data_IF_568960314716
#
_entry.id   IF_568960314716
#
_cell.length_a   1.000
_cell.length_b   1.000
_cell.length_c   1.000
_cell.angle_alpha   90.00
_cell.angle_beta   90.00
_cell.angle_gamma   90.00
#
_symmetry.space_group_name_H-M   'P 1'
#
loop_
_entity.id
_entity.type
_entity.pdbx_description
1 polymer ?
#
# COMPACT_ATOMS: atom_id res chain seq x y z
N UNK A 1 37.28 11.37 34.13
CA UNK A 1 36.84 12.46 33.56
C UNK A 1 36.86 12.46 31.72
N UNK A 2 36.03 11.92 30.85
CA UNK A 2 36.32 12.24 29.91
C UNK A 2 34.85 12.09 29.42
N UNK A 3 34.17 13.28 28.53
CA UNK A 3 32.45 13.45 28.26
C UNK A 3 32.66 12.70 26.60
N UNK A 4 31.09 11.36 27.23
CA UNK A 4 31.35 10.85 25.44
C UNK A 4 29.99 11.84 25.42
N UNK A 5 30.24 12.75 23.93
CA UNK A 5 29.11 13.16 23.43
C UNK A 5 28.73 11.92 22.41
N UNK A 6 27.36 12.11 22.48
CA UNK A 6 26.32 11.31 21.53
C UNK A 6 26.51 12.11 19.84
N UNK A 7 26.70 11.59 19.47
CA UNK A 7 26.57 11.47 17.86
C UNK A 7 25.10 11.60 17.47
N UNK A 8 24.12 12.47 17.57
CA UNK A 8 22.63 12.36 16.95
C UNK A 8 23.06 12.19 15.44
N UNK A 9 23.46 11.08 14.52
CA UNK A 9 23.01 11.07 13.43
C UNK A 9 21.46 10.84 13.52
N UNK A 10 21.08 12.15 12.62
CA UNK A 10 20.13 12.37 12.14
C UNK A 10 19.64 11.74 11.19
N UNK A 11 19.04 10.05 10.97
CA UNK A 11 18.53 9.32 9.79
C UNK A 11 17.65 10.57 9.35
N UNK A 12 17.26 10.75 7.85
CA UNK A 12 16.63 11.68 7.35
C UNK A 12 15.36 10.64 6.65
N UNK A 13 14.55 10.74 7.71
CA UNK A 13 13.33 9.96 6.71
C UNK A 13 13.23 10.43 5.42
N UNK A 14 13.95 9.18 5.05
CA UNK A 14 13.46 8.72 3.04
C UNK A 14 11.80 8.97 3.07
N UNK A 15 11.27 9.56 2.34
CA UNK A 15 10.47 10.17 1.88
C UNK A 15 9.97 8.71 1.21
N UNK A 16 8.66 8.44 1.53
CA UNK A 16 7.92 7.20 0.76
C UNK A 16 7.17 7.67 -0.05
N UNK A 17 7.67 7.66 -1.44
CA UNK A 17 6.56 8.46 -2.66
C UNK A 17 5.50 7.10 -2.53
N UNK A 18 4.11 7.72 -2.31
CA UNK A 18 2.75 6.75 -1.90
C UNK A 18 2.14 6.65 -3.76
N UNK A 19 1.93 6.30 -4.27
CA UNK A 19 0.94 6.52 -5.35
C UNK A 19 -0.35 6.14 -5.00
N UNK A 20 -1.70 7.00 -5.43
CA UNK A 20 -2.97 6.62 -5.04
C UNK A 20 -3.29 6.72 -6.42
N UNK A 21 -4.23 5.25 -7.04
CA UNK A 21 -4.96 5.27 -8.43
C UNK A 21 -6.21 5.31 -8.04
N UNK A 22 -7.34 5.78 -8.09
CA UNK A 22 -8.54 6.01 -8.15
C UNK A 22 -9.00 5.69 -9.34
N UNK A 23 -9.94 4.63 -9.46
CA UNK A 23 -10.83 4.18 -10.56
C UNK A 23 -12.24 4.78 -10.46
N UNK A 24 -13.12 5.81 -11.15
CA UNK A 24 -14.20 6.40 -10.54
C UNK A 24 -15.33 6.22 -11.73
N UNK A 25 -16.02 5.36 -11.36
CA UNK A 25 -17.05 4.95 -12.15
C UNK A 25 -18.59 5.81 -11.92
N UNK A 26 -19.42 6.95 -12.56
CA UNK A 26 -20.23 7.39 -12.44
C UNK A 26 -21.55 6.11 -12.92
N UNK A 27 -22.57 6.65 -12.33
CA UNK A 27 -23.90 6.30 -12.57
C UNK A 27 -24.74 7.11 -13.63
N UNK A 28 -25.34 6.55 -14.99
CA UNK A 28 -25.80 7.09 -15.66
C UNK A 28 -27.19 6.79 -15.44
N UNK A 29 -28.30 7.98 -15.18
CA UNK A 29 -29.60 7.30 -14.94
C UNK A 29 -30.34 7.57 -16.57
N UNK A 30 -30.61 7.09 -17.27
CA UNK A 30 -31.88 6.93 -18.39
C UNK A 30 -32.07 7.80 -18.41
N UNK A 31 -32.44 9.28 -19.27
CA UNK A 31 -32.83 10.13 -19.43
C UNK A 31 -33.19 10.17 -21.00
N UNK A 32 -34.54 10.11 -21.36
CA UNK A 32 -35.05 10.10 -22.49
C UNK A 32 -34.64 11.06 -23.35
N UNK A 33 -34.36 10.69 -25.07
CA UNK A 33 -34.35 11.76 -25.96
C UNK A 33 -35.25 12.42 -25.66
N UNK A 34 -34.89 14.00 -25.96
CA UNK A 34 -34.99 14.95 -27.30
C UNK A 34 -33.98 16.42 -26.54
N UNK A 35 -33.20 16.75 -27.02
CA UNK A 35 -32.90 18.06 -27.63
C UNK A 35 -31.15 18.20 -28.03
N UNK A 36 -31.19 18.43 -28.90
CA UNK A 36 -29.70 19.68 -29.06
C UNK A 36 -28.35 19.21 -28.08
N UNK A 37 -27.34 18.50 -28.95
CA UNK A 37 -26.34 18.81 -28.97
C UNK A 37 -25.53 20.38 -28.11
N UNK A 38 -25.23 20.94 -27.46
CA UNK A 38 -24.67 21.79 -26.63
C UNK A 38 -23.61 21.31 -26.25
N UNK A 39 -22.50 21.28 -26.35
CA UNK A 39 -21.19 20.66 -26.34
C UNK A 39 -21.23 21.50 -24.73
N UNK A 40 -21.02 20.69 -24.03
CA UNK A 40 -20.64 21.52 -22.33
C UNK A 40 -19.29 21.35 -22.48
N UNK A 41 -18.25 21.54 -22.47
CA UNK A 41 -17.00 21.88 -22.27
C UNK A 41 -17.09 22.03 -20.83
N UNK A 42 -16.93 20.62 -20.47
CA UNK A 42 -16.69 20.71 -18.38
C UNK A 42 -15.52 21.56 -18.10
N UNK A 43 -16.01 22.30 -17.29
CA UNK A 43 -15.08 23.50 -16.45
C UNK A 43 -14.28 22.86 -15.68
N UNK A 44 -12.93 22.78 -16.31
CA UNK A 44 -11.98 22.53 -15.04
C UNK A 44 -11.89 23.19 -14.32
N UNK A 45 -12.41 22.98 -13.28
CA UNK A 45 -12.27 23.57 -11.61
C UNK A 45 -10.63 23.71 -11.70
N UNK A 46 -10.12 24.69 -11.11
CA UNK A 46 -8.36 25.25 -10.91
C UNK A 46 -8.45 24.34 -9.94
N UNK A 47 -7.11 23.58 -9.80
CA UNK A 47 -6.51 22.59 -8.60
C UNK A 47 -6.68 23.45 -7.49
N UNK A 48 -7.25 22.60 -6.66
CA UNK A 48 -7.64 23.42 -4.87
C UNK A 48 -5.57 23.91 -4.46
N UNK A 49 -5.26 24.31 -3.96
CA UNK A 49 -3.96 25.39 -3.56
C UNK A 49 -3.35 23.97 -3.08
N UNK A 50 -2.19 23.53 -3.63
CA UNK A 50 -1.04 22.35 -3.07
C UNK A 50 -1.46 21.55 -3.82
N UNK A 51 -2.42 21.62 -4.95
CA UNK A 51 -2.39 20.10 -6.07
C UNK A 51 -1.82 20.36 -8.05
N UNK A 52 -0.48 20.24 -8.12
CA UNK A 52 -0.22 20.68 -9.17
C UNK A 52 -0.43 19.29 -10.02
N UNK A 53 -1.24 19.33 -11.26
CA UNK A 53 -1.34 18.34 -12.38
C UNK A 53 -0.21 18.64 -13.17
N UNK A 54 0.47 17.34 -13.45
CA UNK A 54 1.80 16.78 -13.84
C UNK A 54 2.09 16.30 -15.26
N UNK A 55 1.03 15.23 -15.67
CA UNK A 55 0.42 14.98 -17.04
C UNK A 55 -0.91 14.52 -17.08
N UNK A 56 -0.77 14.28 -18.72
CA UNK A 56 -2.07 13.27 -18.69
C UNK A 56 -1.88 12.29 -19.96
N UNK A 57 -2.09 11.04 -20.10
CA UNK A 57 -1.13 10.52 -20.80
C UNK A 57 -2.94 8.82 -21.34
N UNK A 58 -3.48 8.86 -22.32
CA UNK A 58 -4.39 7.87 -22.38
C UNK A 58 -5.18 7.95 -21.44
N UNK A 59 -6.01 9.42 -20.79
CA UNK A 59 -7.01 9.50 -19.97
C UNK A 59 -6.84 9.08 -18.71
N UNK A 60 -5.04 9.07 -18.07
CA UNK A 60 -4.52 8.96 -16.81
C UNK A 60 -4.19 10.00 -16.53
N UNK A 61 -4.50 10.88 -15.70
CA UNK A 61 -4.12 12.41 -15.71
C UNK A 61 -3.48 12.35 -14.07
N UNK A 62 -2.06 12.39 -14.15
CA UNK A 62 -1.10 12.63 -12.67
C UNK A 62 -1.38 14.18 -11.87
N UNK A 63 -1.74 13.84 -10.80
CA UNK A 63 -1.34 14.82 -9.46
C UNK A 63 -0.65 14.23 -8.96
N UNK A 64 0.25 15.80 -8.59
CA UNK A 64 1.12 15.69 -7.19
C UNK A 64 0.46 16.87 -5.85
N UNK A 65 0.82 16.11 -5.00
CA UNK A 65 0.36 17.07 -3.40
C UNK A 65 1.40 17.73 -2.94
N UNK A 66 1.25 18.67 -2.55
CA UNK A 66 2.41 19.55 -1.55
C UNK A 66 3.50 18.94 -0.92
N UNK A 67 2.89 17.44 -0.52
CA UNK A 67 3.75 16.75 0.50
C UNK A 67 4.56 15.52 -0.61
N UNK A 68 4.66 15.34 -1.90
CA UNK A 68 4.92 14.70 -2.51
C UNK A 68 4.14 13.29 -3.05
N UNK A 69 3.11 13.14 -2.72
CA UNK A 69 2.06 11.89 -3.13
C UNK A 69 1.81 12.38 -4.17
N UNK A 70 1.91 11.41 -5.16
CA UNK A 70 1.80 11.40 -6.67
C UNK A 70 -0.12 10.62 -6.70
N UNK A 71 -0.60 11.09 -7.11
CA UNK A 71 -2.17 10.94 -7.40
C UNK A 71 -2.31 10.43 -8.80
N UNK A 72 -2.43 9.35 -9.35
CA UNK A 72 -3.16 8.80 -10.48
C UNK A 72 -4.62 8.62 -10.53
N UNK A 73 -5.48 9.29 -11.60
CA UNK A 73 -6.81 9.57 -11.64
C UNK A 73 -7.01 8.97 -12.99
N UNK A 74 -7.74 7.91 -13.16
CA UNK A 74 -8.36 6.94 -14.43
C UNK A 74 -9.52 6.78 -14.34
N UNK A 75 -10.11 7.84 -14.68
CA UNK A 75 -11.66 7.24 -15.14
C UNK A 75 -12.14 6.11 -15.93
N UNK A 76 -13.10 5.45 -15.23
CA UNK A 76 -14.03 4.51 -16.36
C UNK A 76 -15.05 4.23 -15.81
N UNK A 77 -15.78 4.92 -16.89
CA UNK A 77 -17.52 4.94 -16.62
C UNK A 77 -17.91 3.35 -17.29
N UNK A 78 -17.60 2.97 -17.53
CA UNK A 78 -17.89 1.10 -18.24
C UNK A 78 -18.71 0.49 -16.89
N UNK A 79 -18.25 0.73 -15.67
CA UNK A 79 -18.08 0.00 -14.69
C UNK A 79 -18.72 0.50 -13.36
N UNK A 80 -20.02 0.09 -12.70
CA UNK A 80 -20.47 0.95 -11.31
C UNK A 80 -19.23 0.57 -10.33
N UNK A 81 -18.14 0.80 -10.15
CA UNK A 81 -17.29 0.64 -9.13
C UNK A 81 -15.94 1.47 -9.30
N UNK A 82 -15.45 1.47 -8.34
CA UNK A 82 -14.21 2.18 -7.68
C UNK A 82 -13.50 1.14 -7.35
N UNK A 83 -12.02 1.57 -7.50
CA UNK A 83 -10.63 0.76 -7.02
C UNK A 83 -9.50 2.11 -6.62
N UNK A 84 -9.49 1.78 -5.55
CA UNK A 84 -8.64 2.57 -4.51
C UNK A 84 -7.03 1.41 -4.50
N UNK A 85 -6.29 2.21 -4.75
CA UNK A 85 -5.05 1.61 -4.63
C UNK A 85 -3.48 2.46 -4.23
N UNK A 86 -3.21 1.83 -3.05
CA UNK A 86 -2.22 2.45 -2.40
C UNK A 86 -0.70 2.00 -2.47
N UNK A 87 0.25 2.60 -2.99
CA UNK A 87 1.66 1.86 -3.67
C UNK A 87 2.83 2.81 -2.36
N UNK A 88 3.10 2.17 -1.48
CA UNK A 88 4.37 2.46 -1.07
C UNK A 88 5.56 2.13 -1.53
N UNK A 89 6.42 2.61 -2.14
CA UNK A 89 7.63 2.29 -3.05
C UNK A 89 9.16 1.20 -1.94
N UNK A 90 8.73 1.14 -1.26
CA UNK A 90 9.18 0.14 0.05
C UNK A 90 8.39 -1.35 0.08
N UNK A 91 9.77 -2.34 -0.32
CA UNK A 91 9.51 -3.88 -0.67
C UNK A 91 10.53 -4.62 0.45
N UNK A 92 10.77 -5.45 0.21
CA UNK A 92 11.84 -6.78 0.89
C UNK A 92 13.28 -6.21 0.27
N UNK A 93 13.68 -5.49 -0.49
CA UNK A 93 14.79 -4.78 -0.92
C UNK A 93 15.45 -3.77 0.32
N UNK A 94 14.75 -3.13 0.87
CA UNK A 94 14.63 -2.25 1.47
C UNK A 94 15.00 -2.88 3.21
N UNK A 95 15.36 -3.93 2.97
CA UNK A 95 14.82 -4.87 4.45
C UNK A 95 16.92 -5.00 4.96
N UNK A 96 16.74 -4.96 6.22
CA UNK A 96 18.39 -5.27 7.00
C UNK A 96 18.69 -6.90 6.60
N UNK A 97 20.37 -7.22 6.96
CA UNK A 97 20.46 -8.09 6.85
C UNK A 97 20.16 -8.82 9.05
N UNK A 98 19.40 -9.54 8.72
CA UNK A 98 18.29 -10.64 9.42
C UNK A 98 17.29 -9.87 9.64
N UNK A 99 16.68 -9.22 9.40
CA UNK A 99 15.20 -8.46 9.07
C UNK A 99 14.61 -8.99 7.80
N UNK A 100 14.45 -10.21 7.24
CA UNK A 100 13.88 -10.03 5.94
C UNK A 100 12.97 -10.81 6.28
N UNK A 101 11.94 -10.24 5.71
CA UNK A 101 10.80 -10.64 5.46
C UNK A 101 9.67 -9.53 6.43
N UNK A 102 10.43 -8.29 6.49
CA UNK A 102 9.66 -7.00 7.82
C UNK A 102 8.72 -6.55 7.19
N UNK A 103 9.00 -6.19 5.25
CA UNK A 103 7.99 -5.58 4.53
C UNK A 103 7.03 -6.61 4.25
N UNK A 104 6.95 -7.78 4.22
CA UNK A 104 5.41 -8.74 4.42
C UNK A 104 4.55 -8.75 5.46
N UNK A 105 5.62 -8.74 6.90
CA UNK A 105 4.81 -8.71 8.19
C UNK A 105 4.53 -7.63 8.59
N UNK A 106 5.09 -6.41 7.87
CA UNK A 106 4.28 -5.32 7.93
C UNK A 106 2.74 -4.87 6.96
N UNK A 107 3.11 -5.67 5.76
CA UNK A 107 1.75 -5.65 5.10
C UNK A 107 0.65 -6.12 6.02
N UNK A 108 0.93 -7.50 6.54
CA UNK A 108 -0.15 -8.09 7.39
C UNK A 108 -0.42 -7.46 8.76
N UNK A 109 0.54 -6.32 9.39
CA UNK A 109 0.06 -6.15 10.34
C UNK A 109 -0.56 -4.50 10.18
N UNK A 110 -0.55 -4.08 8.74
CA UNK A 110 -1.38 -2.73 8.65
C UNK A 110 -2.71 -3.27 8.30
N UNK A 111 -3.31 -3.96 8.37
CA UNK A 111 -4.79 -4.62 7.95
C UNK A 111 -5.65 -4.86 9.81
N UNK A 112 -4.86 -4.91 10.60
CA UNK A 112 -4.81 -4.89 12.21
C UNK A 112 -5.81 -3.61 12.30
N UNK A 113 -5.52 -2.30 12.09
CA UNK A 113 -6.22 -1.03 12.31
C UNK A 113 -5.35 0.12 12.56
N UNK A 114 -5.71 1.27 12.70
CA UNK A 114 -5.62 2.43 13.11
C UNK A 114 -6.48 3.21 14.24
N UNK A 115 -5.53 4.10 14.90
CA UNK A 115 -7.26 4.93 16.27
C UNK A 115 -8.69 5.00 15.63
N UNK A 116 -8.62 5.65 14.30
CA UNK A 116 -9.73 5.70 13.85
C UNK A 116 -10.33 4.68 12.87
N UNK A 117 -10.17 3.92 12.97
CA UNK A 117 -10.46 2.58 11.75
C UNK A 117 -9.79 1.49 12.60
N UNK A 118 -10.04 1.12 14.22
CA UNK A 118 -9.40 -0.02 14.66
C UNK A 118 -9.52 -1.02 14.50
N UNK A 119 -10.41 -1.63 12.96
CA UNK A 119 -10.82 -3.35 12.45
C UNK A 119 -10.99 -2.78 11.31
N UNK A 120 -10.00 -2.68 10.78
CA UNK A 120 -9.96 -2.46 9.39
C UNK A 120 -10.81 -3.68 8.51
N UNK A 121 -10.60 -4.41 8.36
CA UNK A 121 -10.76 -5.85 7.94
C UNK A 121 -13.04 -6.18 8.44
N UNK A 122 -13.06 -5.77 9.25
CA UNK A 122 -14.34 -5.71 9.70
C UNK A 122 -14.88 -4.76 9.23
N UNK A 123 -14.60 -3.31 8.99
CA UNK A 123 -15.36 -2.43 8.32
C UNK A 123 -15.64 -2.31 6.94
N UNK A 124 -14.21 -2.92 6.12
CA UNK A 124 -14.26 -3.09 4.35
C UNK A 124 -15.71 -3.96 4.47
N UNK A 125 -15.43 -5.33 5.58
CA UNK A 125 -16.70 -6.29 4.91
C UNK A 125 -17.84 -5.60 5.50
N UNK A 126 -18.53 -4.46 6.76
CA UNK A 126 -19.42 -4.16 6.64
C UNK A 126 -20.11 -3.54 5.79
N UNK A 127 -19.05 -2.71 4.82
CA UNK A 127 -19.25 -2.04 3.51
C UNK A 127 -19.43 -2.63 2.31
N UNK A 128 -19.18 -3.98 2.28
CA UNK A 128 -19.34 -5.09 1.06
C UNK A 128 -18.21 -4.70 0.25
N UNK A 129 -17.06 -3.91 0.56
CA UNK A 129 -16.00 -3.93 0.26
C UNK A 129 -15.23 -5.10 0.01
N UNK A 130 -14.23 -5.22 -1.42
CA UNK A 130 -13.32 -6.35 -1.38
C UNK A 130 -11.52 -5.41 -0.62
N UNK A 131 -11.12 -5.92 -0.15
CA UNK A 131 -9.61 -5.78 -0.14
C UNK A 131 -8.50 -6.41 0.16
N UNK A 132 -7.03 -6.56 -0.84
CA UNK A 132 -6.21 -6.88 -0.29
C UNK A 132 -4.77 -5.90 -0.27
N UNK A 133 -3.49 -6.96 -0.03
CA UNK A 133 -2.79 -6.33 -0.29
C UNK A 133 -1.26 -7.30 -0.53
N UNK A 134 -0.40 -6.63 -1.26
CA UNK A 134 0.87 -7.14 -1.64
C UNK A 134 1.92 -6.48 -1.59
N UNK A 135 3.07 -7.71 -1.53
CA UNK A 135 4.68 -7.24 -1.24
C UNK A 135 5.51 -7.71 -2.52
N UNK A 136 6.53 -6.55 -2.94
CA UNK A 136 7.41 -7.29 -3.69
C UNK A 136 8.27 -6.81 -3.05
N UNK A 137 9.56 -6.83 -3.99
CA UNK A 137 10.99 -6.72 -3.95
C UNK A 137 11.01 -5.26 -3.57
N UNK A 138 10.30 -4.25 -4.45
CA UNK A 138 9.95 -3.06 -5.27
C UNK A 138 9.30 -1.89 -4.35
N UNK A 139 8.47 -2.84 -4.11
CA UNK A 139 6.73 -2.12 -3.49
C UNK A 139 5.71 -2.65 -2.34
N UNK A 140 5.18 -2.59 -1.45
CA UNK A 140 3.73 -2.61 -1.24
C UNK A 140 3.09 -1.88 -1.49
N UNK A 141 1.93 -2.63 -1.71
CA UNK A 141 0.55 -1.64 -2.45
C UNK A 141 -0.79 -2.51 -1.39
N UNK A 142 -1.33 -1.75 -0.93
CA UNK A 142 -3.00 -1.79 -0.48
C UNK A 142 -4.23 -1.30 -1.44
N UNK A 143 -5.00 -2.40 -1.66
CA UNK A 143 -5.93 -2.46 -2.77
C UNK A 143 -7.05 -2.63 -2.28
N UNK A 144 -8.60 -1.45 -2.50
CA UNK A 144 -9.66 -1.45 -2.06
C UNK A 144 -10.81 -1.43 -3.99
N UNK A 145 -11.62 -2.44 -3.43
CA UNK A 145 -12.53 -2.23 -4.66
C UNK A 145 -13.96 -2.56 -4.28
N UNK A 146 -14.92 -1.53 -4.70
CA UNK A 146 -16.32 -1.14 -4.26
C UNK A 146 -17.06 -0.41 -5.22
N UNK A 147 -18.48 -0.22 -4.67
CA UNK A 147 -19.59 0.09 -5.37
C UNK A 147 -19.26 1.48 -5.31
N UNK A 148 -19.35 2.24 -6.28
CA UNK A 148 -19.14 3.62 -7.18
C UNK A 148 -20.42 3.87 -5.81
N UNK A 149 -19.59 5.27 -5.11
CA UNK A 149 -20.54 5.68 -4.30
C UNK A 149 -19.18 7.39 -3.45
N UNK A 150 -19.47 8.40 -3.12
CA UNK A 150 -18.91 9.64 -3.00
C UNK A 150 -18.95 9.13 -1.17
N UNK A 151 -19.41 8.42 -0.54
CA UNK A 151 -19.21 7.76 0.64
C UNK A 151 -18.20 7.36 0.94
N UNK A 152 -18.67 5.58 0.09
CA UNK A 152 -17.32 4.64 -0.06
C UNK A 152 -15.86 5.23 -0.48
N UNK A 153 -16.22 5.87 -1.45
CA UNK A 153 -14.60 6.86 -1.75
C UNK A 153 -14.16 7.90 -0.55
N UNK A 154 -14.95 8.17 0.06
CA UNK A 154 -14.66 9.34 0.91
C UNK A 154 -13.90 8.59 1.91
N UNK A 155 -14.43 7.85 2.83
CA UNK A 155 -14.50 6.82 3.54
C UNK A 155 -13.17 6.00 3.44
N UNK A 156 -13.24 5.40 1.96
CA UNK A 156 -11.86 4.48 1.88
C UNK A 156 -10.75 5.44 2.20
N UNK A 157 -10.60 6.72 1.32
CA UNK A 157 -9.19 7.47 1.33
C UNK A 157 -8.74 7.99 2.55
N UNK A 158 -9.68 8.24 3.25
CA UNK A 158 -10.00 8.76 5.12
C UNK A 158 -8.77 7.34 6.17
N UNK A 159 -9.34 6.42 5.57
CA UNK A 159 -8.98 4.71 6.03
C UNK A 159 -7.38 4.88 5.92
N UNK A 160 -7.78 4.73 4.67
CA UNK A 160 -5.97 4.42 3.94
C UNK A 160 -5.37 6.09 4.25
N UNK A 161 -5.53 6.76 4.60
CA UNK A 161 -4.56 8.26 5.23
C UNK A 161 -4.39 7.73 6.41
N UNK A 162 -5.17 7.03 7.31
CA UNK A 162 -5.36 6.81 8.65
C UNK A 162 -4.53 5.96 8.92
N UNK A 163 -4.63 4.60 8.34
CA UNK A 163 -3.43 3.31 7.92
C UNK A 163 -2.29 3.81 8.06
N UNK A 164 -2.05 5.15 6.56
CA UNK A 164 -0.77 5.53 6.40
C UNK A 164 0.37 5.95 7.25
N UNK A 165 -0.66 6.77 8.12
CA UNK A 165 0.47 7.36 9.35
C UNK A 165 0.07 6.49 10.71
N UNK A 166 -0.88 5.93 11.40
CA UNK A 166 -1.04 5.63 12.68
C UNK A 166 -1.53 4.04 12.91
N UNK A 167 -0.98 3.06 12.10
CA UNK A 167 -0.87 1.94 12.11
C UNK A 167 -0.90 1.53 13.09
N UNK A 168 -1.27 0.43 14.26
CA UNK A 168 -0.84 0.23 15.50
C UNK A 168 0.32 -0.03 15.55
N UNK A 169 0.69 -1.27 14.56
CA UNK A 169 2.31 -2.53 14.83
C UNK A 169 2.20 -2.41 15.79
N UNK A 170 1.24 -3.25 16.95
CA UNK A 170 1.57 -3.90 17.71
C UNK A 170 1.77 -5.26 18.22
N UNK A 171 2.63 -5.98 19.08
CA UNK A 171 3.20 -7.04 19.68
C UNK A 171 2.17 -8.25 19.34
N UNK A 172 1.08 -7.53 19.92
CA UNK A 172 -0.07 -8.73 20.13
C UNK A 172 -0.91 -9.04 18.40
N UNK A 173 -0.54 -8.39 18.11
CA UNK A 173 -0.77 -8.53 16.45
C UNK A 173 -0.12 -9.14 15.54
N UNK A 174 1.75 -9.12 15.65
CA UNK A 174 2.41 -9.86 15.64
C UNK A 174 2.63 -11.24 15.65
N UNK A 175 2.29 -10.98 17.19
CA UNK A 175 2.24 -12.75 17.81
C UNK A 175 0.60 -13.25 17.13
N UNK A 176 -0.15 -12.66 16.78
CA UNK A 176 -1.23 -13.45 16.29
C UNK A 176 -1.24 -14.02 14.63
N UNK A 177 -0.57 -13.01 13.94
CA UNK A 177 -0.16 -13.34 12.52
C UNK A 177 1.35 -13.84 12.33
N UNK A 178 2.29 -14.69 13.26
CA UNK A 178 3.25 -15.66 13.29
C UNK A 178 2.71 -16.08 12.94
N UNK A 179 1.87 -17.14 13.04
CA UNK A 179 1.04 -18.22 12.66
C UNK A 179 0.87 -18.62 10.94
N UNK A 180 -0.28 -17.05 10.63
CA UNK A 180 -0.73 -17.18 9.33
C UNK A 180 0.75 -17.38 8.64
N UNK A 181 2.10 -15.83 8.97
CA UNK A 181 3.55 -15.85 8.29
C UNK A 181 4.24 -17.46 7.76
N UNK A 182 4.15 -18.30 8.80
CA UNK A 182 4.72 -19.45 8.90
C UNK A 182 3.99 -20.27 8.21
N UNK A 183 2.01 -20.22 7.83
CA UNK A 183 1.75 -21.81 7.49
C UNK A 183 2.04 -21.01 5.58
N UNK A 184 2.28 -19.26 5.79
CA UNK A 184 2.61 -19.33 4.49
C UNK A 184 4.07 -19.57 3.62
N UNK A 185 4.80 -19.29 4.66
CA UNK A 185 6.22 -19.55 4.60
C UNK A 185 6.73 -21.71 3.79
N UNK A 186 5.90 -22.17 5.14
CA UNK A 186 5.71 -23.22 4.57
C UNK A 186 5.27 -24.22 3.47
N UNK A 187 4.01 -22.78 2.74
CA UNK A 187 3.52 -23.85 2.00
C UNK A 187 4.18 -23.03 0.51
N UNK A 188 5.02 -21.95 0.74
CA UNK A 188 6.44 -22.11 0.05
C UNK A 188 7.28 -22.70 -0.54
N UNK A 189 7.77 -23.40 1.22
CA UNK A 189 8.60 -24.34 0.63
C UNK A 189 8.46 -25.55 0.16
N UNK A 190 6.71 -25.90 0.41
CA UNK A 190 6.29 -27.13 -0.40
C UNK A 190 6.17 -26.87 -2.06
N UNK A 191 6.38 -25.70 -2.23
CA UNK A 191 6.39 -25.85 -3.80
C UNK A 191 7.23 -25.68 -4.23
N UNK A 192 7.36 -27.05 -5.54
CA UNK A 192 8.80 -27.18 -6.06
C UNK A 192 9.38 -25.90 -6.86
N UNK A 193 8.21 -25.23 -7.60
CA UNK A 193 8.87 -24.17 -8.47
C UNK A 193 9.14 -22.68 -7.63
N UNK A 194 8.31 -22.74 -6.49
CA UNK A 194 8.86 -21.79 -5.64
C UNK A 194 10.41 -21.95 -4.95
N UNK A 195 10.36 -23.12 -5.03
CA UNK A 195 11.83 -23.88 -4.47
C UNK A 195 12.76 -22.95 -5.50
N UNK A 196 12.37 -23.60 -6.61
CA UNK A 196 13.14 -23.28 -7.83
C UNK A 196 13.29 -21.82 -8.06
N UNK A 197 12.64 -21.07 -7.91
CA UNK A 197 12.34 -19.12 -8.30
C UNK A 197 13.42 -18.55 -7.00
N UNK A 198 13.44 -19.13 -5.81
CA UNK A 198 13.86 -18.49 -4.84
C UNK A 198 15.40 -18.79 -4.68
N UNK A 199 15.57 -20.24 -5.20
CA UNK A 199 17.19 -20.78 -5.55
C UNK A 199 18.13 -19.75 -6.54
N UNK A 200 17.34 -19.87 -7.95
CA UNK A 200 17.44 -19.29 -9.19
C UNK A 200 18.09 -17.66 -8.64
N UNK A 201 17.00 -17.02 -7.84
CA UNK A 201 17.39 -15.66 -7.89
C UNK A 201 18.07 -15.63 -6.46
N UNK A 202 18.47 -16.39 -5.53
CA UNK A 202 19.64 -16.15 -4.93
C UNK A 202 21.16 -16.05 -5.37
N UNK A 203 21.31 -17.10 -6.20
CA UNK A 203 21.90 -17.23 -7.27
C UNK A 203 22.49 -16.22 -7.99
N UNK A 204 21.45 -16.13 -8.80
CA UNK A 204 21.67 -14.49 -9.97
C UNK A 204 21.75 -13.07 -8.85
N UNK A 205 21.59 -12.72 -7.67
CA UNK A 205 21.57 -11.89 -6.55
C UNK A 205 22.62 -12.40 -5.85
N UNK A 206 23.81 -12.18 -5.45
CA UNK A 206 24.68 -12.90 -4.62
C UNK A 206 24.66 -12.11 -3.18
N UNK A 207 24.89 -10.60 -3.37
CA UNK A 207 24.73 -9.94 -2.38
C UNK A 207 23.49 -8.69 -1.76
N UNK A 208 22.61 -8.26 -3.01
CA UNK A 208 21.91 -7.51 -3.55
C UNK A 208 20.67 -8.38 -2.99
N UNK A 209 19.74 -7.59 -2.27
CA UNK A 209 18.49 -7.60 -1.31
C UNK A 209 17.63 -8.57 -2.54
N UNK A 210 17.53 -8.50 -3.62
CA UNK A 210 17.21 -9.02 -4.63
C UNK A 210 17.14 -10.44 -4.94
N UNK A 211 18.21 -10.93 -4.01
CA UNK A 211 18.21 -12.38 -3.64
C UNK A 211 17.77 -12.77 -3.04
N UNK A 212 16.34 -11.90 -1.72
CA UNK A 212 16.17 -12.44 -0.52
C UNK A 212 14.59 -13.18 -1.26
N UNK A 213 14.48 -13.96 -0.53
CA UNK A 213 12.83 -13.92 -0.69
C UNK A 213 11.53 -12.88 0.10
N UNK A 214 10.69 -12.52 -0.48
CA UNK A 214 9.65 -11.42 0.21
C UNK A 214 9.21 -11.69 0.90
N UNK A 215 9.06 -13.27 1.80
CA UNK A 215 8.42 -13.53 2.40
C UNK A 215 9.55 -14.00 4.14
N UNK A 216 11.28 -13.79 3.34
CA UNK A 216 11.85 -13.90 4.18
C UNK A 216 12.86 -14.82 4.84
N UNK A 217 13.58 -15.57 5.28
CA UNK A 217 14.44 -16.58 6.10
C UNK A 217 13.49 -16.74 7.44
N UNK A 218 12.94 -17.76 7.31
CA UNK A 218 12.46 -18.26 8.41
C UNK A 218 13.04 -17.93 10.37
N UNK A 219 14.72 -17.91 10.23
CA UNK A 219 15.31 -17.32 10.99
C UNK A 219 14.81 -16.16 11.63
N UNK A 220 14.97 -15.08 10.62
CA UNK A 220 14.38 -13.82 10.40
C UNK A 220 13.01 -13.47 11.17
N UNK A 221 12.01 -14.15 10.49
CA UNK A 221 10.95 -14.13 10.71
C UNK A 221 10.49 -14.65 12.03
N UNK A 222 11.15 -15.68 12.26
CA UNK A 222 10.59 -15.87 14.07
C UNK A 222 10.86 -15.47 15.10
N UNK A 223 12.19 -14.62 14.53
CA UNK A 223 13.00 -13.65 15.81
C UNK A 223 12.70 -12.11 15.45
N UNK A 224 11.99 -11.59 14.95
CA UNK A 224 11.57 -10.23 14.58
C UNK A 224 11.34 -9.33 15.65
N UNK A 225 11.08 -8.69 16.14
CA UNK A 225 11.21 -7.55 17.27
C UNK A 225 10.43 -6.57 16.41
N UNK A 226 9.33 -6.35 17.79
CA UNK A 226 7.75 -5.42 17.13
C UNK A 226 8.74 -4.04 16.69
N UNK A 227 9.73 -3.66 17.69
CA UNK A 227 10.53 -1.99 17.80
C UNK A 227 11.25 -2.33 16.27
N UNK A 228 11.73 -2.90 15.30
CA UNK A 228 12.42 -3.26 13.96
C UNK A 228 10.47 -2.87 12.97
N UNK A 229 9.81 -3.57 13.50
CA UNK A 229 8.78 -3.47 12.87
C UNK A 229 8.18 -1.40 12.55
N UNK A 230 8.21 -1.31 13.78
CA UNK A 230 7.73 -0.06 14.51
C UNK A 230 8.63 0.89 13.79
N UNK A 231 10.17 0.43 13.16
CA UNK A 231 11.11 1.52 12.67
C UNK A 231 11.22 1.31 11.48
N UNK A 232 10.65 0.18 10.87
CA UNK A 232 10.19 0.49 9.63
C UNK A 232 9.09 0.83 8.98
N UNK A 233 7.93 1.00 9.58
CA UNK A 233 6.79 1.64 9.63
C UNK A 233 7.16 3.25 9.38
#
# INVERSE_FOLDING_TARGET
MLSQEKVFTRVTRGWCVASVIVLCGFISTPVSADTAMKSSAAATAAPAAGIEKMTAVEGITEYRLANGLRVLLFPDQSKPTITVNITYLVGSRHENYGETGMAHLLEHLMFKGAPRNPSIVQQFNRRGMRMNGTTGPDRTNYFERFHASDDNLKWALEMEADRMVNSFIAKKDLDSEMTVVRNEYERGENSPFGVLVKRMQSMAYDWHNYGNSTIGNRSDIENVKIENLQAFY
#
